data_IF_646668731470
#
_entry.id   IF_646668731470
#
_cell.length_a   1.000
_cell.length_b   1.000
_cell.length_c   1.000
_cell.angle_alpha   90.00
_cell.angle_beta   90.00
_cell.angle_gamma   90.00
#
_symmetry.space_group_name_H-M   'P 1'
#
loop_
_entity.id
_entity.type
_entity.pdbx_description
1 polymer ?
#
# COMPACT_ATOMS: atom_id res chain seq x y z
N UNK A 1 8.37 21.00 -23.98
CA UNK A 1 8.30 19.93 -23.35
C UNK A 1 7.44 18.64 -24.34
N UNK A 2 8.17 17.99 -24.66
CA UNK A 2 7.44 16.91 -25.79
C UNK A 2 6.86 15.81 -24.12
N UNK A 3 5.76 16.11 -24.56
CA UNK A 3 4.81 15.16 -24.34
C UNK A 3 5.42 13.52 -24.53
N UNK A 4 5.45 12.17 -23.19
CA UNK A 4 5.59 11.46 -23.86
C UNK A 4 4.82 10.61 -24.01
N UNK A 5 4.22 10.10 -25.25
CA UNK A 5 3.16 9.52 -25.50
C UNK A 5 2.99 8.18 -25.10
N UNK A 6 3.11 8.05 -24.36
CA UNK A 6 3.11 6.15 -23.42
C UNK A 6 2.44 5.00 -24.22
N UNK A 7 2.41 5.42 -25.52
CA UNK A 7 1.47 3.76 -26.11
C UNK A 7 2.83 2.99 -26.54
N UNK A 8 3.13 2.23 -25.36
CA UNK A 8 3.99 0.79 -25.43
C UNK A 8 3.32 0.32 -25.49
N UNK A 9 2.46 -0.08 -26.51
CA UNK A 9 2.08 -2.21 -26.53
C UNK A 9 3.94 -2.79 -26.57
N UNK A 10 3.33 -3.57 -25.26
CA UNK A 10 5.00 -4.78 -25.36
C UNK A 10 4.81 -5.58 -26.53
N UNK A 11 6.11 -5.36 -27.22
CA UNK A 11 6.06 -6.29 -28.19
C UNK A 11 5.73 -7.76 -28.03
N UNK A 12 5.46 -7.74 -26.36
CA UNK A 12 4.55 -8.96 -25.96
C UNK A 12 2.98 -9.20 -25.46
N UNK A 13 2.47 -8.20 -25.22
CA UNK A 13 1.06 -7.62 -24.78
C UNK A 13 0.93 -6.69 -24.36
N UNK A 14 -0.33 -6.38 -23.80
CA UNK A 14 -1.00 -5.30 -22.82
C UNK A 14 0.34 -5.77 -21.71
N UNK A 15 0.68 -4.27 -21.27
CA UNK A 15 1.03 -3.87 -19.83
C UNK A 15 0.21 -3.49 -18.86
N UNK A 16 0.39 -4.51 -17.93
CA UNK A 16 -0.48 -4.15 -16.82
C UNK A 16 -0.06 -3.39 -15.17
N UNK A 17 -0.42 -2.86 -14.58
CA UNK A 17 0.17 -2.53 -13.28
C UNK A 17 -0.42 -3.04 -12.26
N UNK A 18 -0.01 -3.86 -11.38
CA UNK A 18 -0.40 -4.96 -10.33
C UNK A 18 0.08 -4.30 -8.65
N UNK A 19 -0.56 -4.15 -8.03
CA UNK A 19 -0.28 -3.77 -6.46
C UNK A 19 -0.85 -4.89 -5.96
N UNK A 20 0.11 -5.51 -4.94
CA UNK A 20 0.14 -6.26 -4.35
C UNK A 20 0.20 -5.82 -2.91
N UNK A 21 -1.38 -6.00 -1.85
CA UNK A 21 -1.22 -5.25 -0.81
C UNK A 21 -2.32 -6.32 0.63
N UNK A 22 -1.66 -6.08 1.96
CA UNK A 22 -2.63 -6.31 2.76
C UNK A 22 -3.91 -5.18 3.20
N UNK A 23 -4.63 -5.22 3.06
CA UNK A 23 -6.01 -4.38 3.69
C UNK A 23 -6.67 -4.41 4.56
N UNK A 24 -6.21 -3.78 5.47
CA UNK A 24 -6.71 -3.43 6.47
C UNK A 24 -8.31 -3.55 6.46
N UNK A 25 -9.52 -3.60 8.10
CA UNK A 25 -10.98 -4.35 7.74
C UNK A 25 -11.43 -2.54 7.44
N UNK A 26 -12.82 -2.58 6.62
CA UNK A 26 -13.18 -1.12 6.87
C UNK A 26 -13.19 -0.27 7.66
N UNK A 27 -13.66 -0.71 9.40
CA UNK A 27 -13.68 0.30 10.46
C UNK A 27 -11.89 1.31 10.49
N UNK A 28 -10.88 0.75 10.35
CA UNK A 28 -9.42 0.73 10.08
C UNK A 28 -9.29 1.73 8.68
N UNK A 29 -9.62 1.47 7.65
CA UNK A 29 -9.87 2.43 6.45
C UNK A 29 -10.58 3.76 7.01
N UNK A 30 -11.44 3.43 7.44
CA UNK A 30 -12.50 4.88 7.87
C UNK A 30 -11.72 5.69 8.81
N UNK A 31 -10.93 5.18 9.50
CA UNK A 31 -9.84 5.88 10.90
C UNK A 31 -9.26 6.66 10.24
N UNK A 32 -8.67 6.04 9.25
CA UNK A 32 -7.47 6.27 8.37
C UNK A 32 -7.64 7.62 7.46
N UNK A 33 -9.07 7.49 6.72
CA UNK A 33 -9.41 8.10 5.96
C UNK A 33 -10.04 9.77 6.68
N UNK A 34 -10.31 9.63 8.13
CA UNK A 34 -10.53 10.67 8.94
C UNK A 34 -9.02 11.58 9.05
N UNK A 35 -8.05 10.62 9.45
CA UNK A 35 -7.07 11.26 9.38
C UNK A 35 -6.51 11.97 8.43
N UNK A 36 -6.45 11.62 7.20
CA UNK A 36 -6.34 12.40 6.19
C UNK A 36 -6.82 13.56 5.77
N UNK A 37 -8.37 13.47 5.93
CA UNK A 37 -9.10 14.84 5.97
C UNK A 37 -8.54 15.50 7.17
N UNK A 38 -8.42 15.48 8.72
CA UNK A 38 -7.94 16.51 8.93
C UNK A 38 -6.50 16.91 8.66
N UNK A 39 -5.40 16.25 8.32
CA UNK A 39 -4.72 16.75 7.27
C UNK A 39 -4.24 17.43 6.21
N UNK A 40 -5.36 16.91 5.24
CA UNK A 40 -5.83 18.43 4.37
C UNK A 40 -6.59 19.18 5.04
N UNK A 41 -7.05 19.35 5.86
CA UNK A 41 -8.05 20.65 6.25
C UNK A 41 -6.77 21.28 7.30
N UNK A 42 -5.33 20.77 7.52
CA UNK A 42 -4.58 21.73 8.55
C UNK A 42 -3.28 22.00 7.26
N UNK A 43 -2.89 21.25 6.38
CA UNK A 43 -2.35 21.70 5.27
C UNK A 43 -2.52 21.54 4.08
N UNK A 44 -3.24 21.16 3.18
CA UNK A 44 -3.98 20.86 1.77
C UNK A 44 -2.60 19.84 1.57
N UNK A 45 -2.89 18.60 1.56
CA UNK A 45 -2.59 17.56 1.02
C UNK A 45 -3.13 17.31 -0.26
N UNK A 46 -2.51 16.50 -1.27
CA UNK A 46 -3.15 16.31 -2.59
C UNK A 46 -4.25 15.26 -2.62
N UNK A 47 -5.23 15.72 -3.42
CA UNK A 47 -6.18 15.02 -3.84
C UNK A 47 -5.84 13.53 -3.61
N UNK A 48 -4.44 13.33 -4.22
CA UNK A 48 -4.35 11.21 -4.75
C UNK A 48 -4.16 11.09 -2.99
N UNK A 49 -3.25 11.86 -2.28
CA UNK A 49 -2.99 11.53 -0.36
C UNK A 49 -4.66 11.63 -0.16
N UNK A 50 -5.64 12.55 0.02
CA UNK A 50 -7.01 12.55 0.23
C UNK A 50 -7.69 11.22 0.06
N UNK A 51 -7.40 10.62 -0.89
CA UNK A 51 -8.62 9.80 -1.60
C UNK A 51 -7.51 8.56 -1.66
N UNK A 52 -6.29 8.21 -1.30
CA UNK A 52 -5.76 6.99 -1.42
C UNK A 52 -6.72 5.87 -0.06
N UNK A 53 -6.81 4.79 -0.69
CA UNK A 53 -7.48 3.56 0.42
C UNK A 53 -6.28 3.08 1.30
N UNK A 54 -6.50 3.12 2.43
CA UNK A 54 -5.32 2.35 3.31
C UNK A 54 -4.94 0.97 3.10
N UNK A 55 -3.86 0.80 2.80
CA UNK A 55 -3.08 -0.85 2.73
C UNK A 55 -1.37 -0.81 2.83
N UNK A 56 -1.24 -1.89 3.28
CA UNK A 56 0.11 -2.17 3.56
C UNK A 56 0.80 -2.67 1.65
N UNK A 57 1.77 -1.71 1.23
CA UNK A 57 2.36 -2.49 -0.21
C UNK A 57 3.26 -3.55 0.15
N UNK A 58 2.93 -4.73 -0.41
CA UNK A 58 4.05 -5.93 -0.46
C UNK A 58 4.42 -5.75 -2.12
N UNK A 59 3.89 -5.47 -3.04
CA UNK A 59 4.35 -5.09 -4.51
C UNK A 59 4.12 -4.00 -5.30
N UNK A 60 4.77 -3.58 -5.88
CA UNK A 60 4.18 -2.88 -6.98
C UNK A 60 4.96 -2.49 -8.42
N UNK A 61 4.52 -3.32 -9.67
CA UNK A 61 4.87 -3.96 -10.71
C UNK A 61 4.48 -3.73 -11.71
N UNK A 62 4.82 -3.37 -12.50
CA UNK A 62 4.71 -2.78 -14.00
C UNK A 62 4.96 -4.31 -14.94
N UNK A 63 4.30 -5.27 -15.45
CA UNK A 63 4.56 -6.29 -16.66
C UNK A 63 3.93 -6.43 -17.43
N UNK A 64 3.83 -7.33 -18.48
CA UNK A 64 2.75 -8.01 -19.05
C UNK A 64 2.47 -9.88 -18.98
N UNK A 65 2.85 -9.79 -18.36
CA UNK A 65 2.56 -11.29 -16.79
C UNK A 65 1.51 -10.85 -16.15
N UNK A 66 -0.05 -12.29 -17.74
CA UNK A 66 -0.81 -12.10 -16.96
C UNK A 66 -1.12 -13.16 -15.85
N UNK A 67 -0.33 -14.01 -15.62
CA UNK A 67 -0.37 -15.00 -14.67
C UNK A 67 0.43 -14.66 -13.57
N UNK A 68 0.84 -13.08 -13.06
CA UNK A 68 1.26 -12.64 -12.20
C UNK A 68 0.59 -12.93 -10.65
N UNK A 69 -0.91 -12.95 -10.66
CA UNK A 69 -1.09 -13.39 -9.72
C UNK A 69 -1.10 -14.83 -8.78
N UNK A 70 -1.55 -15.62 -10.29
CA UNK A 70 -1.27 -17.09 -9.62
C UNK A 70 0.19 -17.14 -9.19
N UNK A 71 1.01 -16.68 -9.57
CA UNK A 71 2.60 -16.63 -9.13
C UNK A 71 2.62 -16.05 -8.12
N UNK A 72 2.09 -14.82 -7.45
CA UNK A 72 1.80 -14.60 -5.67
C UNK A 72 1.13 -15.58 -5.03
N UNK A 73 -0.13 -16.38 -5.75
CA UNK A 73 -0.90 -17.41 -5.03
C UNK A 73 0.28 -18.63 -4.72
N UNK A 74 1.26 -19.03 -5.37
CA UNK A 74 2.10 -19.93 -5.30
C UNK A 74 3.27 -19.55 -4.22
N UNK A 75 3.69 -18.45 -4.42
CA UNK A 75 4.90 -17.95 -3.61
C UNK A 75 4.13 -18.01 -2.13
N UNK A 76 2.96 -17.40 -1.97
CA UNK A 76 2.67 -17.41 -0.64
C UNK A 76 1.45 -18.29 -0.23
N UNK A 77 1.44 -19.56 -0.91
CA UNK A 77 0.74 -21.03 -0.47
C UNK A 77 1.45 -21.32 0.89
N UNK A 78 0.07 -21.51 1.84
CA UNK A 78 0.22 -22.78 2.88
C UNK A 78 0.75 -21.52 4.14
N UNK A 79 1.11 -20.20 4.21
CA UNK A 79 1.02 -19.03 5.05
C UNK A 79 -0.17 -18.91 5.81
N UNK A 80 -0.02 -18.91 7.26
CA UNK A 80 -0.98 -19.10 8.15
C UNK A 80 -1.40 -17.33 8.06
N UNK A 81 -2.95 -17.33 8.74
CA UNK A 81 -3.25 -15.98 9.32
C UNK A 81 -2.48 -15.34 10.11
N UNK A 82 -1.80 -14.04 9.98
CA UNK A 82 -1.66 -13.88 11.05
C UNK A 82 -2.24 -11.93 11.63
N UNK A 83 -2.10 -11.86 13.15
CA UNK A 83 -2.60 -10.28 13.49
C UNK A 83 -1.29 -8.82 13.01
N UNK A 84 -1.96 -8.04 12.56
CA UNK A 84 -1.22 -6.95 12.21
C UNK A 84 -1.62 -5.75 13.65
N UNK A 85 -0.62 -5.14 13.81
CA UNK A 85 -0.96 -4.50 14.30
C UNK A 85 0.17 -2.64 13.83
N UNK A 86 -0.66 -1.82 14.07
CA UNK A 86 -0.17 -0.35 13.58
C UNK A 86 -0.78 0.16 14.82
N UNK A 87 0.39 1.44 14.74
CA UNK A 87 0.33 2.81 15.63
C UNK A 87 1.86 3.50 15.31
N UNK A 88 1.43 4.65 15.94
CA UNK A 88 2.53 5.47 16.11
C UNK A 88 2.81 6.62 14.49
N UNK A 89 3.15 7.15 14.15
CA UNK A 89 3.29 7.68 13.22
C UNK A 89 4.97 8.08 12.96
N UNK A 90 5.29 7.93 11.98
CA UNK A 90 6.74 8.50 11.48
C UNK A 90 6.57 8.87 10.13
N UNK A 91 8.23 9.51 9.79
CA UNK A 91 8.44 9.13 8.13
C UNK A 91 9.42 9.23 7.61
N UNK A 92 9.38 9.55 6.11
CA UNK A 92 10.89 8.83 5.21
C UNK A 92 11.08 10.07 4.58
N UNK A 93 12.00 11.05 4.85
CA UNK A 93 12.94 11.74 4.00
C UNK A 93 13.29 11.54 2.69
N UNK A 94 12.77 11.83 1.87
CA UNK A 94 13.45 11.72 0.48
C UNK A 94 14.30 13.09 -0.12
N UNK A 95 14.63 13.59 0.86
CA UNK A 95 15.51 15.25 0.59
C UNK A 95 14.59 15.83 -0.07
N UNK A 96 13.87 16.01 -1.36
CA UNK A 96 13.14 17.01 -2.09
C UNK A 96 11.54 16.74 -1.37
N UNK A 97 11.16 15.67 -0.67
CA UNK A 97 9.50 14.96 -0.17
C UNK A 97 9.98 14.48 0.97
N UNK A 98 8.52 14.67 1.82
CA UNK A 98 8.71 13.78 3.10
C UNK A 98 7.48 12.56 2.77
N UNK A 99 7.27 11.48 2.76
CA UNK A 99 6.27 10.84 3.26
C UNK A 99 6.22 10.25 4.51
N UNK A 100 4.79 10.74 5.08
CA UNK A 100 4.18 10.47 6.34
C UNK A 100 3.37 9.25 6.52
N UNK A 101 3.30 8.30 7.41
CA UNK A 101 2.68 6.71 7.53
C UNK A 101 2.60 6.65 8.96
N UNK A 102 1.80 5.81 9.18
CA UNK A 102 1.90 4.87 10.26
C UNK A 102 2.63 3.62 10.31
N UNK A 103 3.56 3.22 11.45
CA UNK A 103 4.11 1.95 11.72
C UNK A 103 3.33 1.17 11.43
N UNK A 104 4.18 -0.22 11.09
CA UNK A 104 3.64 -1.36 11.16
C UNK A 104 4.30 -1.99 12.53
N UNK A 105 3.75 -2.34 13.72
CA UNK A 105 4.43 -2.55 15.41
C UNK A 105 5.27 -4.06 15.51
N UNK A 106 4.65 -4.54 15.19
CA UNK A 106 5.45 -6.17 14.57
C UNK A 106 5.47 -7.00 13.35
N UNK A 107 6.47 -5.97 12.08
CA UNK A 107 6.50 -5.97 11.36
C UNK A 107 7.17 -7.34 10.42
N UNK A 108 7.61 -8.14 11.36
CA UNK A 108 8.44 -9.38 11.26
C UNK A 108 7.81 -10.88 10.13
N UNK A 109 5.93 -10.47 10.75
CA UNK A 109 5.06 -11.96 9.44
C UNK A 109 5.00 -10.83 8.09
N UNK A 110 5.14 -9.79 7.64
CA UNK A 110 4.81 -9.02 6.81
C UNK A 110 6.20 -9.24 5.97
N UNK A 111 7.42 -8.89 6.52
CA UNK A 111 8.68 -8.87 6.12
C UNK A 111 8.68 -10.35 5.23
N UNK A 112 8.75 -11.53 6.08
CA UNK A 112 8.42 -12.91 5.98
C UNK A 112 7.62 -13.04 4.36
N UNK A 113 6.55 -11.90 4.35
CA UNK A 113 6.04 -12.09 3.45
C UNK A 113 6.45 -11.57 2.37
N UNK A 114 6.76 -10.19 2.49
CA UNK A 114 7.65 -9.93 1.66
C UNK A 114 8.85 -10.14 1.21
N UNK A 115 9.47 -11.23 1.57
CA UNK A 115 10.66 -11.71 1.02
C UNK A 115 9.96 -13.27 0.28
N UNK A 116 8.51 -13.62 1.03
CA UNK A 116 8.44 -14.68 -0.27
C UNK A 116 7.63 -14.43 -1.56
N UNK A 117 7.06 -13.15 -1.74
CA UNK A 117 7.03 -12.75 -2.83
C UNK A 117 7.90 -12.13 -3.18
N UNK A 118 9.42 -11.99 -3.06
CA UNK A 118 10.65 -11.41 -3.95
C UNK A 118 9.98 -9.85 -3.53
N UNK A 119 9.66 -9.41 -2.57
CA UNK A 119 9.60 -7.42 -2.65
C UNK A 119 11.06 -6.85 -2.71
N UNK A 120 10.53 -6.15 -2.96
CA UNK A 120 12.12 -4.99 -3.24
C UNK A 120 11.39 -4.25 -1.56
N UNK A 121 10.33 -4.02 -1.69
CA UNK A 121 10.14 -3.48 -0.21
C UNK A 121 10.81 -4.11 0.93
N UNK A 122 11.08 -2.98 2.33
CA UNK A 122 11.32 -3.69 3.23
C UNK A 122 11.26 -2.90 4.97
N UNK A 123 10.09 -2.17 4.51
CA UNK A 123 9.19 -1.72 5.72
C UNK A 123 7.69 -1.38 5.09
N UNK A 124 7.23 -2.10 6.26
CA UNK A 124 5.97 -2.40 5.79
C UNK A 124 5.27 -1.42 6.74
N UNK A 125 4.13 -0.13 6.39
CA UNK A 125 4.01 0.81 6.90
C UNK A 125 2.05 1.16 5.88
N UNK A 126 1.57 1.93 6.46
CA UNK A 126 0.20 2.83 5.65
C UNK A 126 0.71 4.26 5.65
N UNK A 127 0.35 4.36 4.14
CA UNK A 127 0.84 5.67 4.34
C UNK A 127 -0.25 6.51 4.32
N UNK A 128 0.13 7.81 5.27
CA UNK A 128 -1.03 8.92 5.94
C UNK A 128 -0.58 10.17 3.95
N UNK A 129 0.37 10.92 3.93
CA UNK A 129 0.71 11.66 2.88
C UNK A 129 2.10 11.18 2.50
N UNK A 130 2.03 11.27 1.34
CA UNK A 130 3.12 10.89 0.64
C UNK A 130 3.74 12.04 -0.57
N UNK A 131 4.96 12.48 -0.81
CA UNK A 131 5.75 13.73 -1.36
C UNK A 131 5.03 14.81 -1.11
N UNK A 132 5.39 15.58 0.53
CA UNK A 132 4.80 16.25 0.95
C UNK A 132 5.97 17.07 1.24
N UNK A 133 5.82 18.86 0.84
CA UNK A 133 7.28 19.29 1.38
C UNK A 133 7.72 19.69 2.76
N UNK A 134 8.51 19.84 2.73
CA UNK A 134 9.19 20.07 4.39
C UNK A 134 8.13 21.02 4.83
N UNK A 135 7.71 22.29 4.34
CA UNK A 135 6.93 23.20 4.47
C UNK A 135 5.34 22.78 5.21
N UNK A 136 4.97 21.65 4.26
CA UNK A 136 3.76 20.74 4.57
C UNK A 136 3.92 20.48 5.77
N UNK A 137 4.98 19.49 5.71
CA UNK A 137 5.58 18.51 6.86
C UNK A 137 5.44 19.50 8.16
N UNK A 138 6.06 20.28 8.80
CA UNK A 138 6.19 21.39 9.39
C UNK A 138 4.93 21.54 9.70
N UNK A 139 3.96 22.16 8.94
CA UNK A 139 2.83 22.78 9.28
C UNK A 139 1.82 21.78 9.83
N UNK A 140 2.34 20.36 9.73
CA UNK A 140 1.40 19.46 9.88
C UNK A 140 2.00 18.47 11.57
N UNK A 141 3.06 19.13 11.32
CA UNK A 141 3.88 18.01 12.67
C UNK A 141 3.60 18.15 14.09
N UNK A 142 2.89 19.13 14.48
CA UNK A 142 1.97 19.27 15.42
C UNK A 142 0.72 18.64 15.57
N UNK A 143 0.38 18.43 14.96
CA UNK A 143 -1.23 17.31 14.58
C UNK A 143 -0.41 16.01 15.00
N UNK A 144 0.25 16.07 14.54
CA UNK A 144 1.07 14.35 13.91
C UNK A 144 1.42 14.09 15.29
N UNK A 145 2.59 14.89 16.26
CA UNK A 145 3.07 14.76 17.45
C UNK A 145 1.53 14.28 18.37
N UNK A 146 0.85 14.98 18.35
CA UNK A 146 -0.56 14.18 19.23
C UNK A 146 -1.50 13.45 18.90
N UNK A 147 -1.10 13.05 17.50
CA UNK A 147 -2.09 11.46 16.79
C UNK A 147 -1.69 10.24 17.80
N UNK A 148 -1.95 10.58 17.98
CA UNK A 148 -2.81 8.86 18.66
C UNK A 148 -3.61 7.49 18.76
N UNK A 149 -3.48 6.80 17.39
CA UNK A 149 -4.03 5.71 16.48
C UNK A 149 -3.48 5.19 16.76
N UNK A 150 -3.97 3.47 16.82
CA UNK A 150 -3.56 2.37 16.99
C UNK A 150 -4.48 1.31 16.91
N UNK A 151 -4.14 0.15 15.77
CA UNK A 151 -5.44 -0.82 15.64
C UNK A 151 -4.82 -2.07 15.40
N UNK A 152 -5.68 -3.34 15.92
CA UNK A 152 -5.17 -4.19 15.03
C UNK A 152 -6.15 -5.09 14.41
N UNK A 153 -5.91 -6.06 14.05
CA UNK A 153 -6.94 -6.45 12.88
C UNK A 153 -5.73 -8.37 12.55
N UNK A 154 -6.44 -9.11 12.38
CA UNK A 154 -6.62 -10.35 11.58
C UNK A 154 -6.10 -10.56 10.06
N UNK A 155 -4.91 -10.97 9.42
CA UNK A 155 -5.08 -10.62 8.23
C UNK A 155 -5.16 -12.39 7.75
N UNK A 156 -5.59 -12.54 6.59
CA UNK A 156 -6.29 -13.83 6.71
C UNK A 156 -6.44 -13.45 4.80
N UNK A 157 -5.69 -12.50 4.45
CA UNK A 157 -6.18 -12.53 2.81
C UNK A 157 -4.79 -11.33 2.13
N UNK A 158 -4.57 -11.66 1.45
CA UNK A 158 -3.31 -10.49 0.25
C UNK A 158 -4.65 -10.36 -0.99
N UNK A 159 -3.96 -9.59 -1.13
CA UNK A 159 -4.98 -9.05 -2.12
C UNK A 159 -4.20 -8.27 -3.26
N UNK A 160 -4.40 -8.73 -4.73
CA UNK A 160 -4.13 -8.37 -5.30
C UNK A 160 -4.53 -7.81 -6.43
N UNK A 161 -3.87 -6.14 -6.68
CA UNK A 161 -5.32 -5.15 -7.66
C UNK A 161 -4.37 -5.20 -9.02
N UNK A 162 -4.68 -4.88 -10.14
CA UNK A 162 -4.75 -4.76 -11.47
C UNK A 162 -5.30 -4.03 -12.28
N UNK A 163 -4.29 -3.12 -13.26
CA UNK A 163 -5.39 -2.59 -14.20
C UNK A 163 -4.25 -2.43 -15.15
N UNK A 164 -4.97 -2.21 -15.99
CA UNK A 164 -4.41 -2.53 -17.65
C UNK A 164 -3.25 -0.47 -17.52
N UNK A 165 -2.27 -0.40 -18.10
CA UNK A 165 -1.47 0.98 -18.05
C UNK A 165 -1.94 1.51 -18.93
N UNK A 166 -2.61 1.81 -20.19
CA UNK A 166 -3.30 2.42 -20.56
C UNK A 166 -4.21 2.96 -20.51
N UNK A 167 -5.00 2.45 -19.00
CA UNK A 167 -6.23 3.01 -18.36
C UNK A 167 -5.01 4.32 -16.99
N UNK A 168 -4.79 4.83 -17.01
CA UNK A 168 -3.29 5.01 -16.51
C UNK A 168 -4.59 6.33 -15.19
N UNK A 169 -5.25 6.81 -15.76
CA UNK A 169 -6.24 8.25 -15.15
C UNK A 169 -7.66 7.18 -14.23
N UNK A 170 -7.54 5.89 -14.49
CA UNK A 170 -8.88 5.10 -13.52
C UNK A 170 -8.05 4.13 -12.49
N UNK A 171 -8.83 4.29 -11.10
CA UNK A 171 -7.96 3.38 -10.25
C UNK A 171 -7.98 1.97 -10.66
N UNK A 172 -7.52 0.62 -10.05
CA UNK A 172 -7.63 -0.17 -9.77
C UNK A 172 -8.75 -1.01 -9.95
N UNK A 173 -9.26 -1.25 -11.04
CA UNK A 173 -10.77 -2.35 -11.27
C UNK A 173 -10.84 -3.67 -10.78
N UNK A 174 -9.64 -4.39 -11.69
CA UNK A 174 -9.96 -5.80 -10.85
C UNK A 174 -9.12 -5.82 -9.51
N UNK A 175 -9.62 -6.47 -8.54
CA UNK A 175 -9.36 -7.15 -7.50
C UNK A 175 -9.49 -8.59 -7.83
N UNK A 176 -8.30 -9.49 -7.33
CA UNK A 176 -8.07 -10.93 -6.93
C UNK A 176 -7.60 -10.96 -5.31
N UNK A 177 -8.52 -12.30 -4.68
CA UNK A 177 -8.44 -11.86 -2.53
C UNK A 177 -7.68 -13.95 -2.88
N UNK A 178 -6.04 -13.69 -2.15
CA UNK A 178 -5.64 -15.10 -1.97
C UNK A 178 -5.92 -15.10 -0.67
N UNK A 179 -6.66 -16.36 -0.47
CA UNK A 179 -6.66 -16.76 1.27
C UNK A 179 -5.04 -16.93 1.52
N UNK A 180 -4.80 -16.55 2.83
CA UNK A 180 -3.38 -17.43 3.57
C UNK A 180 -4.22 -18.53 4.20
N UNK A 181 -3.89 -19.72 4.12
CA UNK A 181 -4.48 -21.01 4.41
C UNK A 181 -3.85 -21.43 6.02
N UNK A 182 -4.96 -21.47 7.15
CA UNK A 182 -4.42 -21.98 7.95
C UNK A 182 -4.10 -23.51 7.65
N UNK A 183 -2.69 -23.63 8.40
CA UNK A 183 -2.02 -25.57 8.53
C UNK A 183 -3.33 -26.57 8.88
N UNK A 184 -3.80 -27.57 7.80
CA UNK A 184 -4.09 -28.60 8.10
C UNK A 184 -3.38 -29.39 9.35
N UNK A 185 -3.49 -29.33 10.11
CA UNK A 185 -3.10 -30.46 10.91
C UNK A 185 -3.12 -31.86 10.60
N UNK A 186 -2.20 -32.45 9.62
CA UNK A 186 -2.50 -33.50 9.53
C UNK A 186 -2.00 -34.71 10.57
#
# INVERSE_FOLDING_TARGET
>A
MKKRIYNQTSLFGPLYAYLVVLSPPDPVKEAIANIKKDLNAIAGISDRNLHSIAHITLIDKLTDDVLFPETIEELIGGRKPFTIRIGRWDYFDHGHSITVYLKVLDPEPIIDLMEDVKSTARSPHISLAKKISHETFNTLKPYLENLNYYAQWDCAEVTVLKKLMAEKHLGFKDKIIIPLIPSTVS
#
